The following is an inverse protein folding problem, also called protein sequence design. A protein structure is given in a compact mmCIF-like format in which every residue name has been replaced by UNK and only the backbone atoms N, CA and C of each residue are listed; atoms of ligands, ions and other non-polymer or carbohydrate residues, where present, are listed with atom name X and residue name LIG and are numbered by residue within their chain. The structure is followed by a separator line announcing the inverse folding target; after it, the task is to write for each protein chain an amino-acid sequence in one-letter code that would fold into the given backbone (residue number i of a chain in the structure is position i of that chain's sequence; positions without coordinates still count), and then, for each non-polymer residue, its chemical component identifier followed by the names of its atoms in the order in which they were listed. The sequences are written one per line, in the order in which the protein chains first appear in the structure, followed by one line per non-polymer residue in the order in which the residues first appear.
data_IF_402324855235
#
_entry.id   IF_402324855235
#
_cell.length_a   1.000
_cell.length_b   1.000
_cell.length_c   1.000
_cell.angle_alpha   90.00
_cell.angle_beta   90.00
_cell.angle_gamma   90.00
#
_symmetry.space_group_name_H-M   'P 1'
#
loop_
_entity.id
_entity.type
_entity.pdbx_description
1 polymer ?
#
# COMPACT_ATOMS: atom_id res chain seq x y z
N UNK A 1 2.29 -26.49 -9.76
CA UNK A 1 3.35 -25.48 -10.20
C UNK A 1 2.31 -25.33 -11.12
N UNK A 2 2.83 -23.82 -11.82
CA UNK A 2 2.29 -23.61 -13.22
C UNK A 2 2.45 -24.37 -14.28
N UNK A 3 0.72 -25.03 -14.76
CA UNK A 3 0.99 -25.44 -16.51
C UNK A 3 0.53 -24.32 -17.82
N UNK A 4 -0.10 -23.35 -17.47
CA UNK A 4 -0.90 -22.04 -18.26
C UNK A 4 -1.39 -21.44 -17.03
N UNK A 5 -1.26 -20.02 -17.57
CA UNK A 5 -2.07 -18.98 -17.19
C UNK A 5 -2.56 -17.77 -18.73
N UNK A 6 -3.32 -17.39 -18.51
CA UNK A 6 -3.94 -16.55 -19.04
C UNK A 6 -4.48 -15.10 -18.86
N UNK A 7 -3.89 -13.87 -19.05
CA UNK A 7 -4.35 -12.66 -17.81
C UNK A 7 -4.98 -11.50 -19.08
N UNK A 8 -5.83 -11.13 -18.86
CA UNK A 8 -6.92 -10.01 -19.41
C UNK A 8 -6.89 -8.71 -18.93
N UNK A 9 -6.16 -7.57 -19.21
CA UNK A 9 -6.65 -6.42 -18.36
C UNK A 9 -7.04 -4.90 -19.07
N UNK A 10 -7.83 -4.60 -18.83
CA UNK A 10 -8.46 -3.16 -19.03
C UNK A 10 -9.05 -1.80 -18.62
N UNK A 11 -9.11 -0.32 -19.15
CA UNK A 11 -9.17 0.34 -18.20
C UNK A 11 -8.11 1.12 -17.81
N UNK A 12 -9.11 2.29 -16.57
CA UNK A 12 -7.59 3.15 -16.56
C UNK A 12 -6.92 3.44 -16.06
N UNK A 13 -6.45 2.11 -15.52
CA UNK A 13 -4.94 1.52 -15.21
C UNK A 13 -4.46 1.48 -16.03
N UNK A 14 -4.67 1.45 -16.63
CA UNK A 14 -3.71 1.00 -18.52
C UNK A 14 -3.65 1.51 -19.55
N UNK A 15 -2.36 2.07 -19.95
CA UNK A 15 -2.59 2.32 -21.50
C UNK A 15 -2.94 1.83 -22.58
N UNK A 16 -4.27 1.57 -22.47
CA UNK A 16 -4.77 0.47 -23.85
C UNK A 16 -5.04 -0.90 -22.95
N UNK A 17 -5.21 -1.73 -23.71
CA UNK A 17 -5.75 -3.10 -22.86
C UNK A 17 -4.74 -4.12 -23.43
N UNK A 18 -4.59 -5.06 -22.30
CA UNK A 18 -3.65 -6.15 -22.90
C UNK A 18 -4.09 -7.72 -22.14
N UNK A 19 -3.64 -8.74 -23.25
CA UNK A 19 -3.23 -9.52 -22.82
C UNK A 19 -2.42 -10.47 -22.86
N UNK A 20 -1.88 -11.63 -22.07
CA UNK A 20 -0.48 -12.21 -21.57
C UNK A 20 -0.78 -13.36 -21.18
N UNK A 21 -0.03 -14.26 -21.98
CA UNK A 21 -0.03 -15.80 -21.91
C UNK A 21 1.51 -16.51 -21.81
N UNK A 22 1.07 -17.23 -20.79
CA UNK A 22 2.07 -18.34 -20.25
C UNK A 22 1.85 -19.52 -20.16
N UNK A 23 2.86 -20.17 -20.98
CA UNK A 23 2.42 -21.70 -20.59
C UNK A 23 4.03 -22.06 -20.04
N UNK A 24 4.00 -23.22 -19.47
CA UNK A 24 4.96 -24.52 -19.06
C UNK A 24 4.55 -25.85 -19.60
N UNK A 25 6.33 -25.64 -20.78
CA UNK A 25 6.29 -27.02 -21.02
C UNK A 25 7.89 -27.24 -21.34
N UNK A 26 8.22 -28.69 -20.86
CA UNK A 26 9.19 -28.98 -20.64
C UNK A 26 10.43 -28.56 -19.64
N UNK A 27 9.30 -28.11 -18.60
CA UNK A 27 10.04 -27.04 -17.94
C UNK A 27 10.87 -26.01 -18.42
N UNK A 28 10.43 -25.35 -19.72
CA UNK A 28 10.78 -23.96 -20.16
C UNK A 28 9.06 -23.33 -19.98
N UNK A 29 9.17 -22.18 -19.61
CA UNK A 29 8.44 -20.92 -19.82
C UNK A 29 8.10 -20.22 -20.74
N UNK A 30 6.98 -20.38 -21.63
CA UNK A 30 7.07 -19.57 -22.52
C UNK A 30 5.62 -18.47 -23.14
N UNK A 31 6.09 -17.34 -23.45
CA UNK A 31 5.24 -16.15 -22.65
C UNK A 31 5.15 -15.48 -24.37
N UNK A 32 3.89 -15.23 -24.45
CA UNK A 32 3.09 -13.83 -25.26
C UNK A 32 2.37 -12.95 -24.37
N UNK A 33 2.58 -11.42 -25.22
CA UNK A 33 1.69 -10.68 -24.40
C UNK A 33 1.30 -9.41 -26.07
N UNK A 34 0.19 -9.14 -25.92
CA UNK A 34 -0.42 -8.59 -27.14
C UNK A 34 -0.98 -7.10 -25.90
N UNK A 35 -1.08 -5.81 -26.78
CA UNK A 35 -1.98 -4.51 -26.40
C UNK A 35 -2.66 -4.72 -27.64
N UNK A 36 -4.09 -3.85 -27.18
CA UNK A 36 -4.68 -3.16 -28.39
C UNK A 36 -5.60 -1.95 -27.42
N UNK A 37 -6.35 -1.17 -28.57
CA UNK A 37 -7.13 0.00 -27.73
C UNK A 37 -8.09 -0.49 -27.03
N UNK A 38 -8.71 -1.19 -26.97
CA UNK A 38 -9.95 -1.86 -26.65
C UNK A 38 -9.95 -3.31 -26.15
N UNK A 39 -10.65 -3.73 -24.99
CA UNK A 39 -11.02 -5.26 -24.86
C UNK A 39 -11.53 -6.54 -26.03
N UNK A 40 -12.01 -5.51 -26.98
CA UNK A 40 -12.99 -6.25 -28.30
C UNK A 40 -11.78 -6.76 -29.21
N UNK A 41 -10.89 -5.47 -28.96
CA UNK A 41 -9.85 -5.96 -29.93
C UNK A 41 -8.69 -6.64 -29.58
N UNK A 42 -8.92 -7.29 -28.70
CA UNK A 42 -7.75 -8.42 -28.26
C UNK A 42 -8.10 -9.88 -28.94
N UNK A 43 -7.30 -10.10 -28.72
CA UNK A 43 -7.38 -11.97 -29.51
C UNK A 43 -8.05 -13.07 -28.63
N UNK A 44 -8.48 -13.66 -29.01
CA UNK A 44 -9.05 -15.05 -27.80
C UNK A 44 -8.24 -15.62 -27.06
N UNK A 45 -7.41 -16.31 -27.84
CA UNK A 45 -6.18 -16.51 -27.28
C UNK A 45 -4.60 -16.11 -28.62
N UNK A 46 -3.34 -16.11 -27.79
CA UNK A 46 -1.98 -15.67 -28.92
C UNK A 46 -1.90 -16.65 -29.37
N UNK A 47 -1.20 -17.07 -30.05
CA UNK A 47 -1.20 -17.80 -31.15
C UNK A 47 0.48 -18.58 -30.30
N UNK A 48 0.49 -20.01 -31.04
CA UNK A 48 1.15 -20.88 -30.57
C UNK A 48 2.79 -20.62 -30.39
N UNK A 49 3.04 -20.27 -31.86
CA UNK A 49 4.27 -19.97 -32.43
C UNK A 49 4.79 -18.30 -32.25
N UNK A 50 3.70 -17.77 -31.40
CA UNK A 50 3.87 -15.94 -31.39
C UNK A 50 4.48 -16.17 -29.76
N UNK A 51 4.58 -17.46 -28.71
CA UNK A 51 4.89 -17.56 -28.08
C UNK A 51 6.25 -17.52 -27.55
N UNK A 52 7.01 -16.91 -27.04
CA UNK A 52 8.40 -16.82 -27.33
C UNK A 52 8.96 -17.42 -25.72
N UNK A 53 10.12 -18.38 -25.76
CA UNK A 53 11.04 -18.66 -24.60
C UNK A 53 11.54 -17.65 -23.50
N UNK A 54 10.67 -17.78 -22.59
CA UNK A 54 11.58 -16.90 -21.44
C UNK A 54 12.54 -17.37 -20.79
N UNK A 55 14.15 -16.87 -21.01
CA UNK A 55 15.10 -17.35 -20.49
C UNK A 55 15.55 -17.60 -19.18
N UNK A 56 14.77 -16.80 -18.59
CA UNK A 56 14.60 -16.63 -16.30
C UNK A 56 13.65 -16.95 -16.41
N UNK A 57 13.12 -18.03 -16.99
CA UNK A 57 11.44 -18.64 -16.64
C UNK A 57 11.16 -19.34 -15.23
N UNK A 58 12.27 -20.18 -14.91
CA UNK A 58 11.94 -20.51 -13.79
C UNK A 58 12.45 -19.76 -12.35
N UNK A 59 13.34 -18.58 -12.36
CA UNK A 59 13.04 -17.37 -11.88
C UNK A 59 11.55 -16.69 -11.79
N UNK A 60 11.12 -16.62 -12.43
CA UNK A 60 9.84 -16.12 -12.94
C UNK A 60 8.41 -16.73 -12.23
N UNK A 61 8.94 -17.85 -12.61
CA UNK A 61 7.92 -18.30 -11.57
C UNK A 61 7.66 -18.69 -10.00
N UNK A 62 9.01 -18.74 -9.64
CA UNK A 62 9.18 -19.01 -8.13
C UNK A 62 8.65 -17.57 -7.41
N UNK A 63 8.84 -16.49 -7.97
CA UNK A 63 7.89 -14.67 -7.71
C UNK A 63 6.60 -15.17 -7.99
N UNK A 64 5.79 -15.87 -9.39
CA UNK A 64 4.56 -16.27 -9.38
C UNK A 64 3.94 -17.28 -8.17
N UNK A 65 4.51 -18.33 -7.97
CA UNK A 65 4.32 -19.23 -6.84
C UNK A 65 4.13 -18.44 -5.46
N UNK A 66 5.12 -17.34 -5.42
CA UNK A 66 4.96 -16.64 -4.05
C UNK A 66 3.54 -15.70 -3.33
N UNK A 67 2.76 -15.30 -5.04
CA UNK A 67 1.47 -14.59 -5.04
C UNK A 67 0.83 -15.62 -4.45
N UNK A 68 0.69 -17.18 -4.48
CA UNK A 68 -0.58 -17.81 -3.95
C UNK A 68 -1.17 -17.55 -4.68
N UNK A 69 -1.94 -17.35 -5.54
CA UNK A 69 -2.85 -17.05 -6.51
C UNK A 69 -3.83 -18.64 -6.34
N UNK A 70 -3.48 -19.54 -6.65
CA UNK A 70 -3.93 -20.53 -6.74
C UNK A 70 -4.73 -20.67 -5.16
N UNK A 71 -4.39 -20.58 -3.43
CA UNK A 71 -4.34 -20.34 -2.92
C UNK A 71 -5.40 -19.51 -1.92
N UNK A 72 -4.83 -18.20 -2.02
CA UNK A 72 -5.30 -17.00 -1.32
C UNK A 72 -6.32 -16.29 -2.54
N UNK A 73 -5.95 -16.16 -3.55
CA UNK A 73 -7.18 -15.05 -4.54
C UNK A 73 -8.56 -16.27 -4.41
N UNK A 74 -9.82 -15.17 -4.18
CA UNK A 74 -10.88 -15.56 -4.40
C UNK A 74 -11.25 -15.23 -6.21
N UNK A 75 -12.42 -16.41 -6.58
CA UNK A 75 -12.79 -16.27 -8.33
C UNK A 75 -13.71 -14.60 -8.67
N UNK A 76 -13.60 -13.98 -7.82
CA UNK A 76 -14.44 -12.84 -7.96
C UNK A 76 -14.24 -11.66 -7.09
N UNK A 77 -14.09 -10.66 -8.16
CA UNK A 77 -13.61 -8.78 -6.88
C UNK A 77 -14.25 -8.28 -7.73
N UNK A 78 -14.70 -7.74 -7.34
CA UNK A 78 -16.28 -6.39 -7.04
C UNK A 78 -16.05 -5.31 -5.93
N UNK A 79 -15.88 -3.99 -6.67
CA UNK A 79 -15.79 -2.81 -5.73
C UNK A 79 -17.21 -2.77 -5.17
N UNK A 80 -17.41 -2.48 -4.15
CA UNK A 80 -19.16 -1.85 -3.42
C UNK A 80 -19.22 -0.57 -3.79
N UNK A 81 -18.15 0.54 -4.04
CA UNK A 81 -18.41 1.90 -4.95
C UNK A 81 -17.65 1.74 -6.35
N UNK A 82 -17.86 2.32 -7.48
CA UNK A 82 -16.38 2.81 -8.62
C UNK A 82 -16.02 3.61 -8.06
N UNK A 83 -15.24 3.71 -7.23
CA UNK A 83 -14.94 4.74 -6.43
C UNK A 83 -13.11 4.34 -7.43
N UNK A 84 -12.63 4.12 -8.30
CA UNK A 84 -11.09 4.30 -8.85
C UNK A 84 -11.00 4.31 -10.39
N UNK A 85 -11.75 3.03 -10.77
CA UNK A 85 -11.09 2.49 -12.17
C UNK A 85 -11.86 1.59 -12.49
N UNK A 86 -13.12 1.89 -13.41
CA UNK A 86 -13.61 1.14 -14.34
C UNK A 86 -12.87 -0.50 -15.13
N UNK A 87 -11.59 -0.35 -14.56
CA UNK A 87 -10.93 -1.15 -14.58
C UNK A 87 -11.51 -2.83 -14.62
N UNK A 88 -11.19 -3.32 -15.87
CA UNK A 88 -11.55 -4.78 -16.18
C UNK A 88 -10.55 -6.15 -16.10
N UNK A 89 -10.54 -7.30 -15.46
CA UNK A 89 -9.73 -8.27 -15.59
C UNK A 89 -10.01 -9.37 -15.33
N UNK A 90 -9.53 -10.22 -15.90
CA UNK A 90 -9.51 -11.61 -15.62
C UNK A 90 -8.28 -12.57 -15.82
N UNK A 91 -8.41 -13.91 -15.23
CA UNK A 91 -6.81 -14.39 -14.87
C UNK A 91 -7.93 -16.19 -14.91
N UNK A 92 -7.18 -16.37 -16.12
CA UNK A 92 -7.24 -18.43 -16.22
C UNK A 92 -6.00 -18.51 -15.59
N UNK A 93 -6.11 -19.79 -14.53
CA UNK A 93 -4.70 -20.11 -14.07
C UNK A 93 -4.97 -21.44 -13.68
N UNK A 94 -4.30 -22.15 -14.20
CA UNK A 94 -4.18 -23.85 -14.67
C UNK A 94 -2.80 -24.32 -13.93
N UNK A 95 -2.69 -24.75 -12.68
CA UNK A 95 -1.28 -26.06 -11.90
C UNK A 95 -1.91 -27.74 -13.12
N UNK A 96 -0.66 -27.73 -12.99
CA UNK A 96 -0.63 -29.44 -13.47
C UNK A 96 -1.25 -30.42 -12.49
N UNK A 97 -2.18 -30.91 -12.81
CA UNK A 97 -3.01 -32.00 -12.05
C UNK A 97 -4.04 -30.87 -11.79
N UNK A 98 -4.39 -29.71 -11.89
CA UNK A 98 -5.49 -29.59 -11.11
C UNK A 98 -6.33 -28.35 -12.17
N UNK A 99 -7.80 -28.44 -11.68
CA UNK A 99 -8.43 -27.90 -12.54
C UNK A 99 -7.98 -26.57 -12.89
N UNK A 100 -8.62 -25.55 -13.99
CA UNK A 100 -8.48 -24.13 -14.49
C UNK A 100 -9.29 -23.44 -13.37
N UNK A 101 -8.52 -22.80 -12.70
CA UNK A 101 -9.19 -21.38 -12.04
C UNK A 101 -9.53 -20.13 -13.00
N UNK A 102 -11.28 -19.91 -12.68
CA UNK A 102 -11.24 -18.21 -13.43
C UNK A 102 -11.38 -17.70 -12.44
N UNK A 103 -10.69 -16.24 -12.36
CA UNK A 103 -10.61 -15.36 -11.98
C UNK A 103 -10.95 -13.86 -12.49
N UNK A 104 -11.96 -13.36 -12.06
CA UNK A 104 -12.27 -11.76 -12.21
C UNK A 104 -12.24 -10.88 -11.65
N UNK A 105 -12.11 -9.65 -12.39
CA UNK A 105 -12.10 -8.74 -11.06
C UNK A 105 -12.59 -7.57 -11.73
N UNK A 106 -13.65 -6.42 -11.33
CA UNK A 106 -14.43 -4.95 -11.62
C UNK A 106 -13.92 -4.23 -10.63
N UNK A 107 -12.90 -2.74 -11.21
CA UNK A 107 -11.98 -2.23 -9.75
C UNK A 107 -12.02 -2.55 -8.79
N UNK A 108 -11.98 -4.08 -8.39
CA UNK A 108 -11.19 -4.23 -7.39
C UNK A 108 -10.21 -5.29 -7.61
N UNK A 109 -9.17 -5.32 -6.63
CA UNK A 109 -8.30 -5.92 -6.41
C UNK A 109 -7.47 -7.23 -5.63
N UNK A 110 -6.77 -8.22 -5.70
CA UNK A 110 -6.61 -8.57 -4.47
C UNK A 110 -5.05 -7.76 -3.86
N UNK A 111 -5.25 -8.47 -2.19
CA UNK A 111 -3.94 -7.67 -1.81
C UNK A 111 -2.28 -7.71 -2.18
N UNK A 112 -2.23 -8.24 -3.61
CA UNK A 112 -0.52 -8.47 -4.07
C UNK A 112 -1.00 -8.05 -5.24
N UNK A 113 -1.31 -7.36 -5.83
CA UNK A 113 -2.09 -7.16 -6.90
C UNK A 113 -0.88 -6.17 -7.34
N UNK A 114 -0.12 -5.44 -6.65
CA UNK A 114 1.07 -4.55 -6.80
C UNK A 114 1.78 -5.52 -7.33
N UNK A 115 1.96 -6.42 -6.53
CA UNK A 115 3.34 -7.37 -7.17
C UNK A 115 2.95 -8.59 -8.05
N UNK A 116 2.30 -8.24 -8.03
CA UNK A 116 1.58 -9.11 -9.68
C UNK A 116 1.63 -9.00 -10.57
N UNK A 117 1.54 -7.23 -10.71
CA UNK A 117 1.53 -6.77 -11.97
C UNK A 117 3.32 -6.02 -12.22
N UNK A 118 3.76 -6.63 -10.79
CA UNK A 118 5.54 -6.53 -11.14
C UNK A 118 6.33 -7.82 -11.91
N UNK A 119 5.42 -8.97 -11.57
CA UNK A 119 5.55 -9.80 -11.98
C UNK A 119 5.53 -9.90 -13.69
N UNK A 120 4.15 -9.11 -14.12
CA UNK A 120 4.09 -9.57 -15.54
C UNK A 120 5.19 -8.60 -16.34
N UNK A 121 5.09 -7.23 -15.69
CA UNK A 121 6.09 -6.50 -16.18
C UNK A 121 7.40 -6.68 -16.06
N UNK A 122 7.91 -7.79 -15.67
CA UNK A 122 9.23 -8.50 -15.89
C UNK A 122 9.12 -9.20 -17.01
N UNK A 123 7.88 -9.55 -18.25
CA UNK A 123 7.97 -10.49 -19.32
C UNK A 123 8.34 -9.48 -20.56
N UNK A 124 8.94 -9.84 -21.26
CA UNK A 124 8.78 -9.37 -22.89
C UNK A 124 7.75 -8.68 -23.56
N UNK A 125 8.15 -7.40 -23.62
CA UNK A 125 7.30 -6.69 -24.19
C UNK A 125 5.70 -5.86 -23.45
N UNK A 126 5.77 -6.66 -22.23
CA UNK A 126 4.64 -5.99 -21.00
C UNK A 126 5.09 -4.86 -20.35
N UNK A 127 4.35 -3.84 -20.37
CA UNK A 127 4.31 -2.40 -19.82
C UNK A 127 3.45 -2.33 -19.20
N UNK A 128 2.18 -2.59 -18.13
CA UNK A 128 1.19 -2.46 -17.44
C UNK A 128 1.13 -1.48 -16.52
N UNK A 129 1.08 0.07 -16.91
CA UNK A 129 1.11 0.66 -15.97
C UNK A 129 0.54 1.03 -14.23
N UNK A 130 1.42 0.68 -13.53
CA UNK A 130 0.59 0.50 -11.70
C UNK A 130 0.18 1.59 -11.34
N UNK A 131 -0.32 2.07 -10.41
CA UNK A 131 -0.85 2.83 -9.21
C UNK A 131 0.13 2.94 -8.59
N UNK A 132 0.96 4.24 -8.49
CA UNK A 132 2.33 4.33 -7.44
C UNK A 132 1.65 4.95 -6.39
N UNK A 133 1.39 3.50 -5.69
CA UNK A 133 0.69 3.81 -3.81
C UNK A 133 1.65 3.80 -2.87
N UNK A 134 1.72 4.30 -1.74
CA UNK A 134 3.03 4.36 -0.34
C UNK A 134 2.65 2.89 -0.35
N UNK A 135 3.89 2.48 -0.09
CA UNK A 135 4.55 1.48 0.02
C UNK A 135 5.48 1.26 1.67
N UNK A 136 5.98 2.13 2.46
CA UNK A 136 6.57 3.03 3.31
C UNK A 136 6.31 4.02 3.67
N UNK A 137 5.82 4.21 5.42
CA UNK A 137 6.37 5.70 5.71
C UNK A 137 6.33 5.18 7.15
N UNK A 138 7.57 6.34 7.53
CA UNK A 138 8.13 6.30 9.06
C UNK A 138 7.84 7.57 9.17
N UNK A 139 7.54 7.35 10.49
CA UNK A 139 7.23 9.23 11.12
C UNK A 139 8.09 9.32 12.26
N UNK A 140 8.61 10.27 12.60
CA UNK A 140 9.53 10.82 14.03
C UNK A 140 9.23 11.46 14.85
N UNK A 141 8.27 12.01 15.57
CA UNK A 141 7.79 12.68 16.45
C UNK A 141 9.14 13.17 17.38
N UNK A 142 9.03 14.37 17.63
CA UNK A 142 10.19 15.05 18.58
C UNK A 142 9.61 16.18 19.23
N UNK A 143 9.35 15.91 20.60
CA UNK A 143 8.79 16.82 21.38
C UNK A 143 9.64 17.19 22.84
N UNK A 144 9.63 18.51 23.34
CA UNK A 144 9.95 18.70 24.25
C UNK A 144 9.03 18.64 25.20
N UNK A 145 8.78 17.78 26.02
CA UNK A 145 7.74 17.81 27.36
C UNK A 145 8.27 17.99 28.94
N UNK A 146 7.68 18.83 29.79
CA UNK A 146 8.17 19.01 31.13
C UNK A 146 7.57 17.75 31.71
N UNK A 147 8.55 17.17 32.61
CA UNK A 147 8.34 16.02 33.23
C UNK A 147 8.25 16.22 35.07
N UNK A 148 7.65 15.80 35.80
CA UNK A 148 7.55 16.57 37.00
C UNK A 148 7.93 15.14 37.84
N UNK A 149 9.72 15.35 38.00
CA UNK A 149 10.12 14.02 38.80
C UNK A 149 10.16 14.79 40.52
N UNK A 150 8.72 14.16 41.58
CA UNK A 150 9.00 14.89 42.89
C UNK A 150 8.52 16.24 42.55
N UNK A 151 9.36 16.76 43.43
CA UNK A 151 9.45 18.79 43.36
C UNK A 151 10.01 19.68 42.02
N UNK A 152 10.89 18.66 41.52
CA UNK A 152 11.66 19.13 40.23
C UNK A 152 10.92 18.75 38.51
N UNK A 153 10.87 20.37 37.58
CA UNK A 153 10.58 20.24 36.29
C UNK A 153 11.18 20.44 35.59
N UNK A 154 11.69 18.59 34.84
CA UNK A 154 12.34 19.17 34.04
C UNK A 154 12.38 18.27 32.97
N UNK A 155 13.03 19.83 31.84
CA UNK A 155 12.33 19.63 30.09
C UNK A 155 13.59 18.15 29.21
N UNK A 156 12.50 16.93 28.96
CA UNK A 156 12.84 16.10 28.63
C UNK A 156 12.65 15.96 27.18
N UNK A 157 13.40 15.79 26.33
CA UNK A 157 13.59 15.52 24.57
C UNK A 157 12.45 14.05 24.38
N UNK A 158 11.10 14.07 24.40
CA UNK A 158 10.52 12.85 24.06
C UNK A 158 10.86 12.32 22.21
N UNK A 159 11.01 11.11 21.62
CA UNK A 159 11.35 10.92 20.27
C UNK A 159 10.58 9.47 20.42
N UNK A 160 9.61 9.91 19.48
CA UNK A 160 8.74 8.34 19.38
C UNK A 160 8.62 8.34 17.47
N UNK A 161 8.93 7.42 17.35
CA UNK A 161 9.19 6.72 15.51
C UNK A 161 8.03 5.26 15.72
N UNK A 162 7.33 5.56 14.64
CA UNK A 162 5.87 4.96 14.07
C UNK A 162 6.59 4.78 12.31
N UNK A 163 6.80 3.34 12.18
CA UNK A 163 6.87 3.19 10.53
C UNK A 163 6.42 1.88 10.26
N UNK A 164 5.19 2.29 8.96
CA UNK A 164 4.22 0.95 8.39
C UNK A 164 4.94 0.78 7.36
N UNK A 165 4.91 -0.54 7.10
CA UNK A 165 5.93 -1.12 5.88
C UNK A 165 5.01 -1.96 4.96
N UNK A 166 4.48 -1.80 4.16
CA UNK A 166 3.98 -3.01 3.06
C UNK A 166 4.72 -4.25 2.91
N UNK A 167 5.87 -4.07 2.47
CA UNK A 167 7.06 -4.87 2.34
C UNK A 167 7.25 -6.35 3.45
N UNK A 168 7.44 -5.29 4.36
CA UNK A 168 7.63 -5.94 5.46
C UNK A 168 6.93 -6.79 6.20
N UNK A 169 5.36 -6.14 6.04
CA UNK A 169 3.51 -6.62 6.14
C UNK A 169 4.00 -6.29 8.06
N UNK A 170 4.57 -5.30 8.22
CA UNK A 170 4.77 -4.66 9.96
C UNK A 170 4.59 -3.44 10.07
N UNK A 171 4.23 -2.96 11.02
CA UNK A 171 3.53 -1.89 11.99
C UNK A 171 5.40 -1.59 13.15
N UNK A 172 5.97 -0.60 13.19
CA UNK A 172 6.98 -0.85 13.94
C UNK A 172 6.81 0.51 14.82
N UNK A 173 6.71 0.64 16.16
CA UNK A 173 6.52 1.71 17.34
C UNK A 173 8.01 1.54 18.40
N UNK A 174 8.93 2.62 18.25
CA UNK A 174 9.69 2.69 19.13
C UNK A 174 9.62 4.53 19.80
N UNK A 175 9.56 4.10 21.02
CA UNK A 175 9.32 5.18 21.86
C UNK A 175 10.85 5.35 22.86
N UNK A 176 11.06 6.82 22.64
CA UNK A 176 12.67 6.67 23.26
C UNK A 176 12.37 8.14 23.84
N UNK A 177 12.57 7.66 25.52
CA UNK A 177 12.58 9.10 25.97
C UNK A 177 13.96 9.09 26.92
N UNK A 178 14.71 10.35 26.85
CA UNK A 178 15.91 11.17 27.95
C UNK A 178 15.82 10.48 29.02
N UNK A 179 16.25 9.79 29.51
CA UNK A 179 16.56 8.80 30.98
C UNK A 179 15.79 8.00 31.27
N UNK A 180 14.75 7.88 30.43
CA UNK A 180 13.45 6.79 30.98
C UNK A 180 13.81 5.17 30.12
N UNK A 181 14.84 5.11 28.82
CA UNK A 181 14.95 4.21 28.40
C UNK A 181 14.29 4.17 26.96
N UNK A 182 14.06 2.71 26.07
CA UNK A 182 13.60 2.75 25.02
C UNK A 182 12.34 1.30 24.88
N UNK A 183 11.22 1.46 24.50
CA UNK A 183 10.02 0.64 24.23
C UNK A 183 10.14 0.53 22.87
N UNK A 184 9.99 -0.57 22.45
CA UNK A 184 10.17 -0.77 21.18
C UNK A 184 8.84 -2.22 21.18
N UNK A 185 7.69 -1.80 19.64
CA UNK A 185 6.75 -2.73 19.49
C UNK A 185 6.56 -2.82 17.83
N UNK A 186 7.00 -4.16 17.85
CA UNK A 186 6.52 -4.47 16.31
C UNK A 186 5.44 -5.32 16.04
N UNK A 187 4.55 -5.53 15.11
CA UNK A 187 3.39 -5.96 15.06
C UNK A 187 3.17 -6.46 13.32
N UNK A 188 3.15 -7.50 13.41
CA UNK A 188 3.22 -8.40 11.49
C UNK A 188 1.88 -8.57 11.23
N UNK A 189 1.26 -6.95 10.86
CA UNK A 189 -0.49 -7.08 10.46
C UNK A 189 -0.92 -6.69 8.41
N UNK A 190 -0.34 -7.73 7.89
CA UNK A 190 -0.48 -7.45 6.48
C UNK A 190 -1.78 -6.65 5.87
N UNK A 191 -3.05 -6.95 6.85
CA UNK A 191 -3.69 -6.27 6.03
C UNK A 191 -4.59 -4.91 6.64
N UNK A 192 -3.91 -4.95 8.04
CA UNK A 192 -3.92 -3.38 8.38
C UNK A 192 -3.02 -2.53 7.95
N UNK A 193 -1.88 -2.97 7.60
CA UNK A 193 -0.83 -2.57 6.87
C UNK A 193 -1.50 -1.86 5.49
N UNK A 194 -1.57 -2.35 4.91
CA UNK A 194 -2.51 -2.12 3.50
C UNK A 194 -3.16 -1.17 3.37
N UNK A 195 -4.24 -1.45 4.87
CA UNK A 195 -5.32 -0.73 4.99
C UNK A 195 -5.28 0.69 5.32
N UNK A 196 -4.07 0.64 6.37
CA UNK A 196 -3.83 2.14 6.74
C UNK A 196 -3.05 2.94 5.75
N UNK A 197 -1.96 2.80 5.30
CA UNK A 197 -1.45 2.89 3.78
C UNK A 197 -2.32 3.37 2.90
N UNK A 198 -3.34 2.56 2.08
CA UNK A 198 -4.39 3.07 1.71
C UNK A 198 -5.75 4.06 2.36
N UNK A 199 -6.00 4.54 3.14
CA UNK A 199 -6.37 5.01 3.97
C UNK A 199 -5.95 6.15 4.00
N UNK A 200 -4.37 6.43 4.08
CA UNK A 200 -3.46 7.56 4.04
C UNK A 200 -2.91 7.88 2.53
N UNK A 201 -3.39 7.26 1.54
CA UNK A 201 -3.05 8.00 0.08
C UNK A 201 -4.13 8.10 -0.42
N UNK A 202 -5.54 8.18 -0.48
CA UNK A 202 -6.38 8.13 -0.79
C UNK A 202 -7.39 9.33 0.15
N UNK A 203 -8.65 10.32 -0.42
CA UNK A 203 -8.57 10.13 -2.18
C UNK A 203 -7.26 10.94 -3.38
N UNK A 204 -6.34 11.64 -2.60
CA UNK A 204 -5.42 12.22 -3.31
C UNK A 204 -4.39 11.82 -2.31
N UNK A 205 -3.33 11.35 -3.38
CA UNK A 205 -1.64 11.33 -2.25
C UNK A 205 -1.64 12.24 -1.37
N UNK A 206 -0.93 11.71 0.00
CA UNK A 206 -0.74 12.00 0.86
C UNK A 206 0.22 13.42 1.15
N UNK A 207 1.03 13.52 0.36
CA UNK A 207 1.81 14.74 0.55
C UNK A 207 1.18 15.96 -0.08
N UNK A 208 0.13 15.89 -0.91
CA UNK A 208 -0.42 17.25 -1.50
C UNK A 208 -1.41 17.27 -0.42
N UNK A 209 -1.54 16.85 0.73
CA UNK A 209 -3.10 17.19 1.40
C UNK A 209 -1.97 17.57 2.74
N UNK A 210 -1.17 17.85 3.03
CA UNK A 210 -0.01 18.44 3.66
C UNK A 210 0.20 19.83 3.56
N UNK A 211 -0.68 20.09 4.60
CA UNK A 211 -0.08 21.92 4.99
C UNK A 211 1.15 22.45 5.70
N UNK A 212 1.61 22.57 5.08
CA UNK A 212 2.89 22.80 6.15
C UNK A 212 3.51 24.04 6.10
N UNK A 213 3.04 24.59 7.09
CA UNK A 213 3.97 25.93 7.79
C UNK A 213 5.56 26.00 7.79
N UNK A 214 5.86 26.55 7.66
CA UNK A 214 7.42 27.28 8.16
C UNK A 214 7.87 27.11 8.93
N UNK A 215 8.80 26.60 9.74
CA UNK A 215 9.30 25.86 11.13
C UNK A 215 10.30 26.99 11.10
N UNK A 216 10.17 27.67 11.98
CA UNK A 216 11.19 28.55 12.68
C UNK A 216 12.03 28.47 13.78
N UNK A 217 13.64 28.45 13.57
CA UNK A 217 14.65 28.10 14.31
C UNK A 217 13.96 28.59 15.68
N UNK A 218 12.83 29.33 16.61
CA UNK A 218 12.27 29.48 17.41
C UNK A 218 11.09 28.33 18.30
N UNK A 219 11.51 27.64 17.07
CA UNK A 219 9.63 26.78 17.20
C UNK A 219 10.23 25.81 18.39
N UNK A 220 9.31 25.89 19.52
CA UNK A 220 9.35 24.78 20.42
C UNK A 220 7.90 23.61 20.83
N UNK A 221 7.59 24.02 19.74
CA UNK A 221 6.20 22.67 19.40
C UNK A 221 6.49 21.52 19.17
N UNK A 222 5.50 20.83 18.88
CA UNK A 222 5.85 19.46 18.65
C UNK A 222 6.31 19.40 17.19
N UNK A 223 7.34 18.60 16.97
CA UNK A 223 7.51 18.48 15.25
C UNK A 223 7.57 17.21 14.89
N UNK A 224 7.19 16.88 13.31
CA UNK A 224 7.10 15.82 12.90
C UNK A 224 7.75 15.48 11.41
N UNK A 225 9.16 14.91 11.81
CA UNK A 225 9.68 14.06 10.69
C UNK A 225 9.05 13.13 9.95
N UNK A 226 8.97 13.14 8.63
CA UNK A 226 8.28 12.56 7.70
C UNK A 226 8.86 11.82 6.71
N UNK A 227 8.84 10.72 6.30
CA UNK A 227 9.75 10.07 5.20
C UNK A 227 8.93 8.77 4.62
N UNK A 228 8.69 9.07 3.09
CA UNK A 228 8.39 8.19 2.57
C UNK A 228 8.50 7.18 1.19
N UNK A 229 8.43 6.49 0.90
CA UNK A 229 8.72 5.29 -0.38
C UNK A 229 7.38 4.96 -1.09
N UNK A 230 7.70 5.34 -2.37
CA UNK A 230 6.40 5.33 -3.12
C UNK A 230 6.73 3.69 -3.76
N UNK A 231 5.50 2.88 -4.37
CA UNK A 231 5.80 1.72 -5.50
C UNK A 231 7.50 1.99 -6.33
N UNK A 232 6.91 2.85 -7.25
CA UNK A 232 8.20 3.68 -7.90
C UNK A 232 9.76 3.64 -7.16
N UNK A 233 10.01 3.74 -6.07
CA UNK A 233 11.33 3.39 -5.41
C UNK A 233 10.99 5.33 -4.83
N UNK A 234 10.77 5.88 -5.67
CA UNK A 234 11.45 7.13 -5.32
C UNK A 234 10.95 7.42 -3.51
N UNK A 235 12.10 8.00 -3.20
CA UNK A 235 11.33 8.71 -1.74
C UNK A 235 12.03 9.82 -1.36
N UNK A 236 10.62 10.17 -0.91
CA UNK A 236 10.76 11.94 -0.54
C UNK A 236 10.21 12.08 1.50
N UNK A 237 10.32 12.92 1.98
CA UNK A 237 10.21 13.61 3.38
C UNK A 237 10.04 14.90 3.08
N UNK A 238 9.48 15.12 4.68
CA UNK A 238 9.49 16.80 5.49
C UNK A 238 9.51 16.62 6.73
N UNK A 239 9.28 17.82 7.38
CA UNK A 239 9.17 17.94 8.49
C UNK A 239 7.94 19.32 8.75
N UNK A 240 7.51 19.16 9.62
CA UNK A 240 6.34 19.78 9.79
C UNK A 240 5.35 20.10 11.55
N UNK A 241 5.00 20.70 11.42
CA UNK A 241 4.75 20.80 13.12
C UNK A 241 3.45 19.46 13.62
N UNK A 242 3.44 18.84 14.54
CA UNK A 242 2.83 17.73 14.75
C UNK A 242 1.43 18.43 15.41
N UNK A 243 0.38 18.88 14.89
CA UNK A 243 -0.66 19.67 14.99
C UNK A 243 -1.57 19.82 13.57
N UNK A 244 -3.00 20.07 14.53
CA UNK A 244 -4.29 20.02 13.47
C UNK A 244 -4.34 20.82 12.13
N UNK A 245 -3.28 21.72 12.06
CA UNK A 245 -3.27 22.57 10.84
C UNK A 245 -2.34 21.92 10.12
N UNK A 246 -1.01 21.42 10.45
CA UNK A 246 -0.35 20.98 9.27
C UNK A 246 -0.79 19.63 8.82
N UNK A 247 -1.24 19.16 9.89
CA UNK A 247 -2.06 17.89 9.44
C UNK A 247 -3.31 17.42 8.30
N UNK A 248 -3.32 16.14 7.60
CA UNK A 248 -4.66 16.28 6.70
C UNK A 248 -5.79 16.16 7.22
N UNK A 249 -6.93 16.54 7.28
CA UNK A 249 -8.58 16.55 7.97
C UNK A 249 -8.65 15.14 8.38
N UNK A 250 -8.66 14.18 7.57
CA UNK A 250 -8.69 12.91 7.75
C UNK A 250 -7.11 12.06 8.92
N UNK A 251 -6.59 12.83 9.23
CA UNK A 251 -5.30 12.88 10.02
C UNK A 251 -5.94 11.51 11.35
N UNK A 252 -7.18 12.20 12.28
CA UNK A 252 -7.68 11.82 13.45
C UNK A 252 -8.09 10.30 13.35
N UNK A 253 -8.83 10.09 12.22
CA UNK A 253 -9.42 8.79 11.49
C UNK A 253 -8.17 7.78 11.63
N UNK A 254 -7.16 7.85 10.77
CA UNK A 254 -5.58 7.27 10.26
C UNK A 254 -5.49 7.19 11.68
N UNK A 255 -5.16 7.74 12.71
CA UNK A 255 -3.92 7.90 13.90
C UNK A 255 -5.29 6.52 14.95
N UNK A 256 -6.55 6.67 14.75
CA UNK A 256 -7.72 5.55 15.00
C UNK A 256 -7.68 4.88 15.23
N UNK A 257 -7.59 4.30 13.98
CA UNK A 257 -7.46 2.95 12.92
C UNK A 257 -6.12 2.29 13.47
N UNK A 258 -5.03 3.14 13.19
CA UNK A 258 -3.88 2.73 13.72
C UNK A 258 -3.79 1.91 15.34
N UNK A 259 -4.43 3.19 16.23
CA UNK A 259 -4.13 2.61 17.54
C UNK A 259 -5.18 1.54 17.90
N UNK A 260 -6.18 1.40 16.91
CA UNK A 260 -7.02 0.06 17.47
C UNK A 260 -6.04 -1.43 16.75
N UNK A 261 -5.64 -0.79 15.50
CA UNK A 261 -4.41 -1.97 14.95
C UNK A 261 -3.30 -2.39 15.98
N UNK A 262 -3.06 -1.68 16.70
CA UNK A 262 -1.71 -2.26 17.51
C UNK A 262 -2.05 -2.48 18.93
N UNK A 263 -3.48 -2.33 19.20
CA UNK A 263 -4.06 -2.86 20.24
C UNK A 263 -4.06 -1.93 21.36
N UNK A 264 -4.62 -0.50 21.15
CA UNK A 264 -4.38 0.63 22.39
C UNK A 264 -3.36 1.08 22.94
N UNK A 265 -2.16 1.16 21.89
CA UNK A 265 -0.79 1.51 22.49
C UNK A 265 -0.85 2.92 22.84
N UNK A 266 -0.12 3.47 23.93
CA UNK A 266 -0.16 4.69 24.46
C UNK A 266 0.96 6.17 24.20
N UNK A 267 0.97 6.74 23.64
CA UNK A 267 2.16 7.20 23.11
C UNK A 267 1.89 8.96 22.77
N UNK A 268 2.82 9.99 22.59
CA UNK A 268 2.41 11.24 22.43
C UNK A 268 1.96 11.13 20.66
N UNK A 269 2.77 10.19 20.05
CA UNK A 269 1.77 9.94 18.46
C UNK A 269 0.34 9.81 18.78
N UNK A 270 -0.35 9.32 19.46
CA UNK A 270 -1.57 9.00 19.50
C UNK A 270 -2.40 9.80 20.62
N UNK A 271 -2.22 11.10 21.21
CA UNK A 271 -2.40 12.48 21.63
C UNK A 271 -3.27 12.60 21.46
N UNK A 272 -4.79 11.70 21.23
CA UNK A 272 -6.35 12.56 20.09
C UNK A 272 -6.75 13.66 20.86
N UNK A 273 -6.23 14.15 22.09
CA UNK A 273 -6.32 15.62 22.62
C UNK A 273 -5.57 16.47 21.56
N UNK A 274 -4.59 16.14 21.08
CA UNK A 274 -4.30 17.32 19.85
C UNK A 274 -5.14 17.05 18.20
N UNK A 275 -5.72 16.31 18.34
CA UNK A 275 -6.79 15.61 17.15
C UNK A 275 -8.27 15.66 17.55
N UNK A 276 -8.78 16.06 17.54
CA UNK A 276 -9.88 16.11 18.16
C UNK A 276 -10.82 15.33 16.64
N UNK A 277 -11.73 14.06 16.48
CA UNK A 277 -12.67 14.11 16.03
C UNK A 277 -13.44 14.86 15.64
N UNK A 278 -14.25 15.42 14.48
CA UNK A 278 -15.13 16.01 14.95
C UNK A 278 -16.78 15.19 15.25
N UNK A 279 -17.26 15.39 15.81
CA UNK A 279 -18.10 14.58 16.06
C UNK A 279 -19.18 14.58 14.87
N UNK A 280 -19.38 13.36 14.47
CA UNK A 280 -20.66 13.42 12.83
C UNK A 280 -21.92 13.51 13.15
N UNK A 281 -22.25 13.99 14.84
CA UNK A 281 -23.24 14.66 14.67
C UNK A 281 -23.78 16.09 15.05
N UNK A 282 -23.06 16.40 15.06
CA UNK A 282 -22.72 18.30 15.04
C UNK A 282 -23.85 18.91 13.89
N UNK A 283 -23.56 18.25 12.88
CA UNK A 283 -24.32 18.86 11.54
C UNK A 283 -25.80 18.68 11.43
N UNK A 284 -26.14 17.70 12.64
CA UNK A 284 -27.88 17.86 12.17
C UNK A 284 -28.49 18.65 12.97
N UNK A 285 -27.77 19.68 13.51
CA UNK A 285 -28.39 20.63 14.20
C UNK A 285 -28.30 22.02 14.13
N UNK A 286 -28.70 22.67 13.29
CA UNK A 286 -29.41 24.09 13.11
C UNK A 286 -30.65 24.16 12.71
N UNK A 287 -31.19 24.98 13.66
CA UNK A 287 -32.74 25.23 13.62
C UNK A 287 -33.14 25.89 12.25
#
# INVERSE_FOLDING_TARGET
MLEQFSFMMGGPLTSGCWRIEVAVRERKVYVGAVQAASLEELPEAIAEEALVELPSGRRWLRKLDKLAIAQRWRSRFVAETPLAADTKWQLLYKEQGKNARHITGLGAFPENWASFLDCLNELPDVAIRQENHLEHIRFLLIEKVPVITGRKKTIVELREKLVIDRRKRMILYNRHKEDFGTERHAYELPKAVSQLLDALDKPEPFEQRLHVRCIDGSDTGAQLVMRWQRHDRLEAGLTCHYDAQDMPLDWPLFLRMLHEAMGGIRGRFFALDRFPLADATASVRQP
#
